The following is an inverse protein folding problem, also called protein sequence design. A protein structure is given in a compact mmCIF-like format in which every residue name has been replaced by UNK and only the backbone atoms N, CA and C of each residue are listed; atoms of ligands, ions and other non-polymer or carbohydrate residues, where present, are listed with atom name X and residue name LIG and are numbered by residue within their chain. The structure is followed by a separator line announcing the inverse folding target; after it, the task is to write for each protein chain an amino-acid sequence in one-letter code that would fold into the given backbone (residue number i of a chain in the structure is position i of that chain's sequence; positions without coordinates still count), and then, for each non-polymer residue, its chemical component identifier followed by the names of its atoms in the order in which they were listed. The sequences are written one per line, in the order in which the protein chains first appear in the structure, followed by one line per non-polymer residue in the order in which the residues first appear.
data_IF_981634028255
#
_entry.id   IF_981634028255
#
_cell.length_a   1.000
_cell.length_b   1.000
_cell.length_c   1.000
_cell.angle_alpha   90.00
_cell.angle_beta   90.00
_cell.angle_gamma   90.00
#
_symmetry.space_group_name_H-M   'P 1'
#
loop_
_entity.id
_entity.type
_entity.pdbx_description
1 polymer ?
#
# COMPACT_ATOMS: atom_id res chain seq x y z
N UNK A 1 -39.68 -0.08 -8.10
CA UNK A 1 -38.36 0.95 -7.50
C UNK A 1 -37.40 0.42 -8.13
N UNK A 2 -37.07 1.77 -8.28
CA UNK A 2 -35.80 1.62 -9.22
C UNK A 2 -34.21 2.04 -8.62
N UNK A 3 -34.23 0.39 -8.08
CA UNK A 3 -33.20 -0.14 -7.18
C UNK A 3 -32.03 0.01 -7.66
N UNK A 4 -31.34 0.55 -9.32
CA UNK A 4 -30.27 1.01 -9.95
C UNK A 4 -29.97 2.61 -8.82
N UNK A 5 -30.75 3.42 -8.88
CA UNK A 5 -30.23 4.89 -7.87
C UNK A 5 -29.34 4.58 -7.15
N UNK A 6 -30.00 3.61 -5.88
CA UNK A 6 -29.58 3.46 -4.68
C UNK A 6 -28.29 2.42 -4.78
N UNK A 7 -27.73 1.99 -5.51
CA UNK A 7 -26.40 1.50 -5.30
C UNK A 7 -25.62 2.00 -5.43
N UNK A 8 -24.24 1.73 -4.80
CA UNK A 8 -23.09 2.56 -4.78
C UNK A 8 -22.01 1.34 -4.13
N UNK A 9 -21.42 1.01 -5.64
CA UNK A 9 -20.05 0.19 -5.72
C UNK A 9 -18.73 0.22 -4.45
N UNK A 10 -18.52 -0.17 -3.97
CA UNK A 10 -17.78 -0.33 -2.41
C UNK A 10 -16.36 -1.06 -3.00
N UNK A 11 -15.46 -0.85 -2.59
CA UNK A 11 -14.13 -1.92 -1.83
C UNK A 11 -12.99 -1.25 -1.24
N UNK A 12 -13.20 -2.06 -0.13
CA UNK A 12 -12.12 -1.75 1.26
C UNK A 12 -10.90 -2.14 0.40
N UNK A 13 -9.76 -1.31 0.93
CA UNK A 13 -8.55 -1.81 -0.13
C UNK A 13 -7.62 -2.78 1.15
N UNK A 14 -8.13 -3.72 2.27
CA UNK A 14 -7.65 -3.96 3.34
C UNK A 14 -8.24 -5.28 2.81
N UNK A 15 -7.64 -6.70 3.63
CA UNK A 15 -7.46 -7.77 3.38
C UNK A 15 -6.88 -8.53 4.77
N UNK A 16 -7.39 -9.97 5.00
CA UNK A 16 -6.61 -10.82 5.96
C UNK A 16 -6.02 -12.16 4.86
N UNK A 17 -5.02 -12.73 5.03
CA UNK A 17 -4.92 -13.88 4.43
C UNK A 17 -5.45 -14.75 5.09
N UNK A 18 -6.28 -14.72 6.63
CA UNK A 18 -7.40 -15.47 7.09
C UNK A 18 -8.23 -15.10 6.60
N UNK A 19 -9.57 -15.95 6.38
CA UNK A 19 -10.66 -16.26 6.19
C UNK A 19 -11.68 -16.34 7.39
N UNK A 20 -12.68 -16.45 7.26
CA UNK A 20 -13.99 -16.43 8.23
C UNK A 20 -14.23 -16.06 9.48
N UNK A 21 -16.00 -15.56 9.61
CA UNK A 21 -15.57 -14.53 10.57
C UNK A 21 -15.62 -14.56 11.79
N UNK A 22 -14.81 -15.61 12.11
CA UNK A 22 -13.69 -15.91 13.33
C UNK A 22 -11.97 -14.96 13.52
N UNK A 23 -12.09 -14.26 12.22
CA UNK A 23 -10.76 -13.91 11.67
C UNK A 23 -11.31 -11.77 11.66
N UNK A 24 -12.30 -11.97 12.19
CA UNK A 24 -12.90 -10.49 11.98
C UNK A 24 -12.15 -9.90 12.55
N UNK A 25 -12.30 -8.55 12.39
CA UNK A 25 -11.55 -7.17 13.67
C UNK A 25 -12.14 -6.34 13.58
N UNK A 26 -12.74 -5.35 14.27
CA UNK A 26 -13.82 -4.03 14.82
C UNK A 26 -12.67 -3.30 13.83
N UNK A 27 -11.26 -3.36 14.23
CA UNK A 27 -10.56 -1.90 13.48
C UNK A 27 -9.96 -2.54 12.12
N UNK A 28 -10.31 -3.56 11.39
CA UNK A 28 -10.26 -4.08 10.25
C UNK A 28 -9.82 -2.58 9.04
N UNK A 29 -10.76 -1.87 9.32
CA UNK A 29 -11.14 -0.58 8.17
C UNK A 29 -10.46 0.27 8.50
N UNK A 30 -9.80 0.71 9.72
CA UNK A 30 -9.12 1.64 10.18
C UNK A 30 -7.91 2.21 9.65
N UNK A 31 -7.93 3.30 9.05
CA UNK A 31 -6.83 4.30 7.99
C UNK A 31 -6.47 3.07 6.56
N UNK A 32 -7.65 2.42 6.57
CA UNK A 32 -7.37 1.69 5.11
C UNK A 32 -8.35 3.10 4.30
N UNK A 33 -7.47 2.76 2.94
CA UNK A 33 -8.26 2.99 1.75
C UNK A 33 -9.52 2.64 1.67
N UNK A 34 -10.63 3.11 1.40
CA UNK A 34 -11.95 2.28 0.53
C UNK A 34 -12.28 3.23 -0.48
N UNK A 35 -12.47 2.50 -1.75
CA UNK A 35 -13.05 3.29 -2.85
C UNK A 35 -14.45 2.98 -3.05
N UNK A 36 -14.76 4.08 -3.67
CA UNK A 36 -16.25 4.13 -3.89
C UNK A 36 -16.39 4.48 -5.53
N UNK A 37 -17.26 3.73 -6.21
CA UNK A 37 -17.47 3.62 -7.44
C UNK A 37 -18.31 4.45 -7.38
N UNK A 38 -18.31 5.32 -8.67
CA UNK A 38 -19.75 6.31 -8.90
C UNK A 38 -20.27 6.29 -10.13
N UNK A 39 -21.55 6.76 -10.96
CA UNK A 39 -21.99 6.43 -12.01
C UNK A 39 -22.24 7.81 -12.50
N UNK A 40 -22.89 8.31 -13.93
CA UNK A 40 -23.55 9.48 -13.94
C UNK A 40 -25.47 8.79 -13.36
N UNK A 41 -25.60 7.55 -13.17
CA UNK A 41 -26.70 7.08 -12.07
C UNK A 41 -26.72 7.24 -10.93
N UNK A 42 -25.47 7.35 -10.46
CA UNK A 42 -25.46 7.25 -8.73
C UNK A 42 -26.23 7.96 -7.84
N UNK A 43 -27.30 7.73 -7.16
CA UNK A 43 -27.70 8.91 -6.19
C UNK A 43 -26.79 9.76 -5.71
N UNK A 44 -27.17 10.61 -5.39
CA UNK A 44 -26.01 11.84 -4.61
C UNK A 44 -26.45 11.29 -2.88
N UNK A 45 -27.98 11.42 -2.67
CA UNK A 45 -27.83 11.03 -1.31
C UNK A 45 -27.34 9.71 -0.83
N UNK A 46 -27.40 8.75 -1.22
CA UNK A 46 -26.59 7.44 -1.29
C UNK A 46 -25.40 6.85 -1.43
N UNK A 47 -24.78 8.03 -1.99
CA UNK A 47 -23.32 7.75 -2.20
C UNK A 47 -23.01 8.90 -0.72
N UNK A 48 -23.57 9.55 -0.52
CA UNK A 48 -23.23 10.48 0.91
C UNK A 48 -23.44 9.68 2.30
N UNK A 49 -24.73 8.98 2.45
CA UNK A 49 -24.65 7.88 3.56
C UNK A 49 -23.62 6.74 3.24
N UNK A 50 -23.22 6.42 2.28
CA UNK A 50 -22.66 5.88 2.28
C UNK A 50 -21.01 6.27 2.85
N UNK A 51 -20.45 7.18 1.96
CA UNK A 51 -19.19 7.67 2.50
C UNK A 51 -19.47 8.41 4.28
N UNK A 52 -20.73 8.29 5.09
CA UNK A 52 -20.38 8.61 6.13
C UNK A 52 -20.21 7.73 7.35
N UNK A 53 -20.66 6.46 6.65
CA UNK A 53 -20.76 4.98 7.02
C UNK A 53 -19.56 4.63 7.00
N UNK A 54 -18.43 5.14 6.05
CA UNK A 54 -17.00 5.00 5.76
C UNK A 54 -16.44 5.20 6.45
N UNK A 55 -16.44 6.86 6.79
CA UNK A 55 -15.68 7.45 7.63
C UNK A 55 -16.05 7.23 9.44
N UNK A 56 -17.11 6.56 9.78
CA UNK A 56 -17.67 5.83 10.83
C UNK A 56 -16.29 4.62 11.14
N UNK A 57 -16.34 4.08 10.08
CA UNK A 57 -15.37 2.94 10.22
C UNK A 57 -13.93 3.58 9.84
N UNK A 58 -13.69 4.47 10.48
CA UNK A 58 -12.44 5.42 10.33
C UNK A 58 -11.63 4.80 9.24
N UNK A 59 -12.33 4.72 7.99
CA UNK A 59 -11.74 4.23 6.46
C UNK A 59 -11.53 5.63 6.12
N UNK A 60 -11.22 5.36 4.71
CA UNK A 60 -10.15 6.50 4.13
C UNK A 60 -11.09 6.45 2.75
N UNK A 61 -12.58 7.12 2.43
CA UNK A 61 -13.21 7.39 1.43
C UNK A 61 -12.50 7.71 0.20
N UNK A 62 -11.96 7.20 -1.32
CA UNK A 62 -11.91 7.82 -2.50
C UNK A 62 -13.07 7.53 -3.68
N UNK A 63 -13.54 8.56 -3.78
CA UNK A 63 -14.29 8.11 -4.83
C UNK A 63 -13.82 8.65 -6.05
N UNK A 64 -14.21 7.32 -7.47
CA UNK A 64 -13.24 7.42 -8.62
C UNK A 64 -14.89 6.84 -9.52
N UNK A 65 -14.29 7.01 -10.69
CA UNK A 65 -15.34 6.14 -12.47
C UNK A 65 -14.86 4.74 -11.84
N UNK A 66 -15.69 3.89 -12.48
CA UNK A 66 -15.95 2.42 -12.39
C UNK A 66 -14.91 2.13 -13.25
N UNK A 67 -14.47 2.88 -14.29
CA UNK A 67 -13.41 2.48 -15.34
C UNK A 67 -11.97 2.52 -14.46
N UNK A 68 -12.07 3.32 -13.95
CA UNK A 68 -10.61 4.02 -13.38
C UNK A 68 -10.30 3.05 -12.12
N UNK A 69 -11.11 2.34 -11.69
CA UNK A 69 -11.01 1.77 -10.43
C UNK A 69 -10.61 0.10 -10.90
N UNK A 70 -10.92 0.03 -12.02
CA UNK A 70 -10.83 -1.62 -12.58
C UNK A 70 -9.50 -1.65 -13.61
N UNK A 71 -9.14 -0.39 -13.69
CA UNK A 71 -7.87 -0.27 -14.46
C UNK A 71 -6.67 -0.31 -13.21
N UNK A 72 -6.73 1.08 -12.51
CA UNK A 72 -5.62 0.85 -11.33
C UNK A 72 -5.98 -0.67 -10.34
N UNK A 73 -7.05 -0.92 -10.03
CA UNK A 73 -6.59 -2.23 -9.84
C UNK A 73 -6.07 -3.67 -10.43
N UNK A 74 -6.32 -3.45 -11.29
CA UNK A 74 -5.46 -4.33 -12.00
C UNK A 74 -3.94 -4.06 -12.12
N UNK A 75 -3.92 -2.70 -12.17
CA UNK A 75 -1.82 -2.35 -12.60
C UNK A 75 -1.36 -3.08 -10.67
N UNK A 76 -1.85 -2.13 -9.88
CA UNK A 76 -1.16 -2.27 -8.66
C UNK A 76 -1.94 -3.24 -8.12
N UNK A 77 -2.44 -4.26 -8.29
CA UNK A 77 -3.37 -5.62 -7.43
C UNK A 77 -3.64 -6.99 -8.44
N UNK A 78 -4.25 -7.19 -9.27
CA UNK A 78 -4.35 -7.76 -9.72
C UNK A 78 -3.08 -8.00 -10.92
N UNK A 79 -2.69 -7.67 -11.46
CA UNK A 79 -1.68 -8.36 -12.59
C UNK A 79 -0.37 -8.52 -11.63
N UNK A 80 0.25 -7.57 -10.37
CA UNK A 80 0.76 -8.60 -9.69
C UNK A 80 0.53 -9.67 -8.93
N UNK A 81 -0.22 -10.44 -8.98
CA UNK A 81 -0.88 -11.33 -8.08
C UNK A 81 -0.30 -12.55 -9.38
N UNK A 82 -0.70 -12.32 -10.58
CA UNK A 82 -0.48 -13.41 -11.81
C UNK A 82 1.10 -13.31 -11.93
N UNK A 83 1.71 -12.00 -11.85
CA UNK A 83 4.09 -12.18 -12.02
C UNK A 83 3.91 -12.54 -10.77
N UNK A 84 3.64 -12.48 -9.24
CA UNK A 84 4.08 -13.79 -8.50
C UNK A 84 3.87 -14.61 -8.66
N UNK A 85 2.64 -15.35 -9.38
CA UNK A 85 2.22 -16.71 -9.20
C UNK A 85 3.41 -17.17 -10.48
N UNK A 86 2.86 -16.34 -11.48
CA UNK A 86 4.02 -16.88 -12.41
C UNK A 86 6.16 -17.29 -12.25
N UNK A 87 6.52 -16.65 -11.46
CA UNK A 87 7.88 -16.26 -10.86
C UNK A 87 7.38 -17.87 -10.14
N UNK A 88 6.70 -18.40 -9.45
CA UNK A 88 6.50 -19.18 -8.68
C UNK A 88 6.64 -20.92 -9.47
N UNK A 89 5.93 -20.49 -10.72
CA UNK A 89 5.17 -21.71 -11.84
C UNK A 89 6.73 -21.62 -12.64
N UNK A 90 7.29 -20.84 -12.72
CA UNK A 90 8.29 -20.83 -13.47
C UNK A 90 9.69 -21.90 -13.18
N UNK A 91 9.63 -20.86 -11.57
CA UNK A 91 10.53 -21.72 -10.95
C UNK A 91 9.93 -23.31 -10.82
N UNK A 92 8.93 -23.35 -10.35
CA UNK A 92 8.72 -25.03 -10.21
C UNK A 92 9.11 -25.56 -11.57
N UNK A 93 9.15 -24.91 -12.68
CA UNK A 93 9.38 -25.57 -14.30
C UNK A 93 10.54 -25.61 -14.50
N UNK A 94 11.40 -25.07 -13.89
CA UNK A 94 12.79 -24.93 -14.52
C UNK A 94 13.76 -25.80 -12.94
N UNK A 95 13.19 -25.74 -11.77
CA UNK A 95 13.77 -27.09 -10.90
C UNK A 95 14.04 -28.40 -11.39
N UNK A 96 15.40 -28.82 -11.61
CA UNK A 96 15.64 -29.87 -12.02
C UNK A 96 15.60 -31.11 -10.69
N UNK A 97 16.12 -32.37 -10.93
CA UNK A 97 15.50 -33.33 -10.00
C UNK A 97 16.07 -32.90 -8.65
N UNK A 98 16.92 -32.28 -8.43
CA UNK A 98 18.08 -31.96 -7.23
C UNK A 98 17.31 -31.20 -6.52
N UNK A 99 15.92 -30.27 -6.85
CA UNK A 99 15.00 -29.42 -6.54
C UNK A 99 15.92 -28.55 -5.31
N UNK A 100 17.11 -28.22 -6.43
CA UNK A 100 18.18 -26.69 -5.81
C UNK A 100 17.45 -25.51 -5.74
N UNK A 101 16.50 -25.02 -6.81
CA UNK A 101 15.61 -23.43 -6.88
C UNK A 101 15.16 -23.38 -5.64
N UNK A 102 14.13 -24.72 -5.23
CA UNK A 102 13.03 -24.76 -4.33
C UNK A 102 13.47 -24.85 -2.54
N UNK A 103 14.96 -25.34 -2.73
CA UNK A 103 15.38 -25.18 -1.72
C UNK A 103 16.41 -23.89 -1.16
N UNK A 104 17.13 -23.13 -2.33
CA UNK A 104 17.39 -21.92 -2.33
C UNK A 104 16.24 -20.96 -2.17
N UNK A 105 15.26 -20.69 -2.42
CA UNK A 105 14.32 -20.14 -2.81
C UNK A 105 13.80 -19.21 -1.19
N UNK A 106 14.71 -18.49 -0.52
CA UNK A 106 14.47 -17.70 -0.21
C UNK A 106 15.24 -16.36 0.38
N UNK A 107 14.55 -15.50 1.22
CA UNK A 107 14.58 -14.38 1.60
C UNK A 107 13.29 -13.18 0.58
N UNK A 108 14.22 -12.56 -0.62
CA UNK A 108 13.83 -11.64 -1.47
C UNK A 108 12.78 -12.88 -2.41
N UNK A 109 12.95 -13.98 -3.14
CA UNK A 109 11.96 -14.32 -4.08
C UNK A 109 10.57 -15.16 -2.86
N UNK A 110 10.58 -15.21 -2.01
CA UNK A 110 9.58 -15.63 -0.96
C UNK A 110 8.97 -13.96 -0.84
N UNK A 111 9.34 -13.24 -0.55
CA UNK A 111 9.13 -11.96 0.17
C UNK A 111 8.50 -11.22 -1.30
N UNK A 112 8.80 -11.15 -2.68
CA UNK A 112 8.04 -11.00 -3.74
C UNK A 112 6.61 -11.97 -4.07
N UNK A 113 7.12 -13.17 -4.24
CA UNK A 113 6.12 -14.52 -4.23
C UNK A 113 4.92 -14.17 -3.14
N UNK A 114 4.82 -14.20 -2.14
CA UNK A 114 4.14 -14.13 -0.60
C UNK A 114 2.96 -13.83 -1.63
N UNK A 115 2.14 -13.29 -2.01
CA UNK A 115 0.63 -13.10 -2.42
C UNK A 115 0.47 -14.03 -3.69
N UNK A 116 1.41 -15.03 -4.07
CA UNK A 116 0.88 -16.48 -5.24
C UNK A 116 0.43 -17.48 -3.89
N UNK A 117 0.69 -17.29 -2.59
CA UNK A 117 -0.35 -17.99 -1.88
C UNK A 117 -1.81 -18.03 -1.53
N UNK A 118 -2.22 -16.50 -2.10
CA UNK A 118 -3.69 -16.02 -1.96
C UNK A 118 -4.69 -17.39 -2.39
N UNK A 119 -6.05 -17.54 -2.32
CA UNK A 119 -7.05 -18.51 -2.50
C UNK A 119 -7.15 -18.28 -3.88
N UNK A 120 -6.73 -19.46 -4.85
CA UNK A 120 -6.72 -19.08 -6.26
C UNK A 120 -8.39 -18.71 -7.22
N UNK A 121 -9.29 -19.44 -6.30
CA UNK A 121 -10.52 -19.04 -6.67
C UNK A 121 -11.01 -17.58 -6.65
N UNK A 122 -10.61 -16.97 -5.81
CA UNK A 122 -10.43 -15.88 -5.68
C UNK A 122 -10.25 -14.86 -6.68
N UNK A 123 -8.80 -15.40 -7.07
CA UNK A 123 -7.77 -14.21 -8.00
C UNK A 123 -8.65 -15.43 -9.67
N UNK A 124 -8.98 -16.22 -10.04
CA UNK A 124 -9.21 -16.55 -10.51
C UNK A 124 -11.27 -15.54 -11.03
N UNK A 125 -11.63 -15.95 -10.44
CA UNK A 125 -13.12 -14.71 -10.45
C UNK A 125 -12.77 -13.36 -10.71
N UNK A 126 -11.76 -12.77 -9.94
CA UNK A 126 -10.91 -11.43 -9.78
C UNK A 126 -10.36 -11.03 -11.27
N UNK A 127 -9.38 -11.81 -12.26
CA UNK A 127 -9.04 -11.99 -13.36
C UNK A 127 -9.87 -11.91 -15.05
N UNK A 128 -11.11 -12.57 -14.34
CA UNK A 128 -12.39 -13.12 -15.32
C UNK A 128 -12.85 -12.25 -14.92
N UNK A 129 -13.41 -11.01 -13.99
CA UNK A 129 -14.08 -10.17 -14.44
C UNK A 129 -13.97 -9.00 -14.82
N UNK A 130 -12.50 -8.57 -14.31
CA UNK A 130 -11.39 -7.81 -14.56
C UNK A 130 -11.01 -7.97 -15.97
N UNK A 131 -10.87 -8.93 -16.82
CA UNK A 131 -10.38 -9.25 -17.66
C UNK A 131 -10.18 -8.46 -18.91
N UNK A 132 -10.89 -6.93 -19.21
CA UNK A 132 -10.28 -6.06 -20.02
C UNK A 132 -9.00 -5.60 -19.44
N UNK A 133 -9.23 -4.70 -18.26
CA UNK A 133 -7.85 -4.33 -18.00
C UNK A 133 -6.42 -5.42 -17.54
N UNK A 134 -6.90 -6.07 -17.18
CA UNK A 134 -5.59 -7.48 -16.88
C UNK A 134 -5.02 -7.78 -18.07
N UNK A 135 -5.62 -8.19 -19.17
CA UNK A 135 -4.73 -8.08 -20.55
C UNK A 135 -4.58 -7.04 -21.16
N UNK A 136 -4.72 -5.89 -20.44
CA UNK A 136 -4.01 -4.43 -21.09
C UNK A 136 -2.66 -4.51 -20.18
N UNK A 137 -2.79 -4.00 -18.83
CA UNK A 137 -1.73 -4.30 -18.04
C UNK A 137 -0.87 -5.28 -18.46
N UNK A 138 -1.31 -7.00 -18.04
CA UNK A 138 -0.23 -7.77 -19.12
C UNK A 138 0.34 -7.54 -20.26
N UNK A 139 -0.27 -6.77 -21.25
CA UNK A 139 0.52 -6.58 -22.37
C UNK A 139 1.82 -5.69 -22.03
N UNK A 140 1.21 -4.07 -21.25
CA UNK A 140 2.14 -3.45 -20.79
C UNK A 140 3.27 -3.92 -20.23
N UNK A 141 2.89 -4.89 -19.58
CA UNK A 141 4.34 -5.50 -18.73
C UNK A 141 5.18 -6.59 -19.43
N UNK A 142 4.35 -7.15 -20.29
CA UNK A 142 5.11 -8.22 -21.64
C UNK A 142 5.83 -7.04 -22.15
N UNK A 143 5.65 -5.78 -23.17
CA UNK A 143 6.40 -4.86 -23.27
C UNK A 143 7.63 -4.69 -22.96
N UNK A 144 7.46 -4.21 -21.63
CA UNK A 144 8.52 -3.76 -20.24
C UNK A 144 9.50 -4.69 -20.59
N UNK A 145 9.41 -6.50 -20.54
CA UNK A 145 10.40 -7.64 -20.17
C UNK A 145 11.01 -7.53 -21.75
N UNK A 146 10.31 -7.68 -23.01
CA UNK A 146 10.44 -7.83 -24.04
C UNK A 146 11.72 -6.53 -24.38
N UNK A 147 11.67 -5.48 -24.32
CA UNK A 147 11.92 -4.22 -24.40
C UNK A 147 13.65 -4.49 -23.34
N UNK A 148 13.35 -4.88 -22.58
CA UNK A 148 14.67 -5.13 -21.27
C UNK A 148 15.40 -6.33 -22.04
N UNK A 149 14.46 -7.10 -22.43
CA UNK A 149 15.35 -8.41 -23.23
C UNK A 149 16.27 -7.94 -24.38
N UNK A 150 15.73 -7.34 -25.09
CA UNK A 150 16.36 -6.54 -26.29
C UNK A 150 17.74 -5.93 -26.02
N UNK A 151 17.53 -4.95 -24.72
CA UNK A 151 18.77 -4.17 -24.55
C UNK A 151 19.67 -5.12 -24.05
N UNK A 152 19.47 -6.39 -22.64
CA UNK A 152 20.67 -7.09 -22.83
C UNK A 152 20.81 -8.16 -24.02
N UNK A 153 20.38 -8.05 -25.26
CA UNK A 153 20.47 -8.74 -26.14
C UNK A 153 21.66 -8.05 -27.21
N UNK A 154 21.50 -7.07 -26.94
CA UNK A 154 22.38 -5.66 -28.17
C UNK A 154 23.41 -5.15 -27.20
N UNK A 155 23.77 -5.76 -25.52
CA UNK A 155 24.45 -5.28 -24.91
C UNK A 155 24.49 -3.57 -24.31
N UNK A 156 23.47 -3.14 -24.62
CA UNK A 156 22.84 -2.11 -23.92
C UNK A 156 22.50 -1.46 -22.69
N UNK A 157 23.99 -1.60 -22.07
CA UNK A 157 24.28 -1.04 -20.78
C UNK A 157 23.42 0.03 -20.27
N UNK A 158 23.36 0.67 -20.69
CA UNK A 158 23.03 2.32 -20.42
C UNK A 158 21.50 1.77 -20.19
N UNK A 159 21.36 1.64 -20.93
CA UNK A 159 19.58 1.16 -21.08
C UNK A 159 18.83 0.27 -19.75
N UNK A 160 19.72 -0.81 -19.65
CA UNK A 160 19.58 -1.51 -18.71
C UNK A 160 19.77 -0.52 -17.17
N UNK A 161 20.68 -0.31 -17.15
CA UNK A 161 21.13 0.74 -15.76
C UNK A 161 19.91 1.33 -15.81
N UNK A 162 19.28 2.46 -16.46
CA UNK A 162 18.45 3.21 -16.93
C UNK A 162 16.89 2.58 -16.49
N UNK A 163 16.75 1.37 -17.00
CA UNK A 163 15.40 0.41 -16.44
C UNK A 163 15.49 0.15 -14.83
N UNK A 164 16.25 -0.12 -14.21
CA UNK A 164 16.88 -0.15 -12.48
C UNK A 164 16.75 0.90 -11.76
N UNK A 165 17.47 1.93 -12.88
CA UNK A 165 17.15 3.42 -12.25
C UNK A 165 15.84 3.83 -12.03
N UNK A 166 14.99 3.92 -13.05
CA UNK A 166 13.61 4.16 -13.54
C UNK A 166 13.03 3.84 -12.09
N UNK A 167 12.71 2.62 -12.55
CA UNK A 167 12.53 1.79 -11.07
C UNK A 167 12.63 2.31 -9.31
N UNK A 168 14.13 2.32 -9.06
CA UNK A 168 14.34 2.61 -7.91
C UNK A 168 13.49 4.40 -8.07
N UNK A 169 13.58 5.03 -8.95
CA UNK A 169 12.92 6.60 -8.27
C UNK A 169 11.61 6.61 -8.05
N UNK A 170 10.90 5.70 -8.76
CA UNK A 170 9.41 5.99 -9.11
C UNK A 170 8.91 5.12 -7.48
N UNK A 171 9.60 4.35 -7.30
CA UNK A 171 9.68 3.44 -6.00
C UNK A 171 10.22 3.87 -4.20
N UNK A 172 11.08 4.80 -4.34
CA UNK A 172 11.59 5.58 -3.36
C UNK A 172 10.10 6.87 -2.84
N UNK A 173 10.02 7.05 -4.49
CA UNK A 173 8.83 8.33 -4.27
C UNK A 173 7.56 8.14 -3.41
N UNK A 174 7.59 6.78 -2.63
CA UNK A 174 6.11 5.90 -2.14
C UNK A 174 6.47 6.73 -1.17
N UNK A 175 7.64 6.38 -0.35
CA UNK A 175 8.00 7.49 0.68
C UNK A 175 7.41 8.64 1.31
N UNK A 176 7.23 9.58 0.10
CA UNK A 176 6.54 10.72 0.36
C UNK A 176 5.59 10.92 -0.51
N UNK A 177 4.79 9.74 -0.82
CA UNK A 177 2.99 9.91 -0.60
C UNK A 177 2.58 10.63 0.16
N UNK A 178 2.22 11.95 -0.19
CA UNK A 178 1.42 12.69 0.66
C UNK A 178 0.07 12.02 0.36
N UNK A 179 -0.52 10.88 1.49
CA UNK A 179 -2.17 10.40 1.53
C UNK A 179 -2.70 11.22 0.92
N UNK A 180 -3.89 10.48 0.46
CA UNK A 180 -5.03 11.83 -0.31
C UNK A 180 -5.83 12.28 0.86
N UNK A 181 -5.20 12.72 2.07
CA UNK A 181 -5.81 13.79 3.10
C UNK A 181 -4.88 15.11 1.77
N UNK A 182 -5.79 15.93 2.21
CA UNK A 182 -5.54 17.55 1.68
C UNK A 182 -4.58 18.10 2.66
N UNK A 183 -4.39 17.73 3.76
CA UNK A 183 -3.54 17.98 4.89
C UNK A 183 -3.25 16.89 5.68
N UNK A 184 -1.63 16.71 5.64
CA UNK A 184 -0.87 16.21 6.49
C UNK A 184 -0.47 16.79 7.67
N UNK A 185 -0.46 16.54 8.72
CA UNK A 185 0.09 16.91 9.88
C UNK A 185 0.48 15.89 10.92
N UNK A 186 1.69 16.08 10.29
CA UNK A 186 3.02 14.89 10.28
C UNK A 186 4.27 15.80 11.20
N UNK A 187 5.27 15.94 12.01
CA UNK A 187 6.41 16.22 12.56
C UNK A 187 7.35 15.37 12.66
N UNK A 188 8.58 15.77 12.98
CA UNK A 188 9.76 15.24 13.20
C UNK A 188 10.11 15.45 14.45
N UNK A 189 10.91 14.07 15.20
CA UNK A 189 11.88 14.00 16.61
C UNK A 189 12.72 13.61 16.56
N UNK A 190 13.46 14.29 17.00
CA UNK A 190 15.31 13.65 17.73
C UNK A 190 14.65 12.87 18.35
N UNK A 191 15.26 11.62 18.24
CA UNK A 191 15.71 10.35 19.38
C UNK A 191 17.08 9.94 18.99
N UNK A 192 17.07 9.59 20.61
CA UNK A 192 18.74 8.79 20.82
C UNK A 192 18.93 7.81 20.50
N UNK A 193 19.30 6.74 19.48
CA UNK A 193 19.38 5.09 19.69
C UNK A 193 20.12 4.94 20.66
N UNK A 194 18.85 4.21 21.77
CA UNK A 194 18.70 3.65 23.04
C UNK A 194 17.74 2.72 22.91
N UNK A 195 17.70 1.87 23.89
CA UNK A 195 16.46 1.18 24.34
C UNK A 195 15.62 2.04 25.41
N UNK A 196 14.06 1.80 24.83
CA UNK A 196 13.19 2.84 25.14
C UNK A 196 13.17 4.39 24.38
N UNK A 197 13.06 4.80 23.77
CA UNK A 197 13.26 6.02 23.33
C UNK A 197 11.76 6.39 22.71
N UNK A 198 11.81 5.33 21.39
CA UNK A 198 10.21 5.18 21.07
C UNK A 198 8.88 5.55 21.62
N UNK A 199 9.27 4.60 23.01
CA UNK A 199 8.38 4.03 23.75
C UNK A 199 7.82 5.10 24.98
N UNK A 200 9.49 6.28 24.93
CA UNK A 200 9.04 7.10 26.12
C UNK A 200 8.30 8.53 24.69
N UNK A 201 8.51 8.33 23.83
CA UNK A 201 7.70 9.68 23.02
C UNK A 201 6.53 8.99 22.66
N UNK A 202 5.91 7.60 22.38
CA UNK A 202 4.65 7.21 22.21
C UNK A 202 3.68 7.36 23.34
N UNK A 203 4.66 6.83 25.09
CA UNK A 203 4.04 7.26 26.54
C UNK A 203 3.45 8.99 26.19
N UNK A 204 4.29 9.54 26.21
CA UNK A 204 3.90 11.03 26.17
C UNK A 204 3.08 11.75 25.54
N UNK A 205 2.80 11.09 24.36
CA UNK A 205 1.46 11.98 23.35
C UNK A 205 0.00 10.57 24.07
N UNK A 206 0.70 10.03 23.91
CA UNK A 206 -0.81 9.16 25.11
C UNK A 206 -0.89 9.17 26.19
N UNK A 207 -0.68 9.95 26.71
CA UNK A 207 -0.96 10.55 28.04
C UNK A 207 -1.44 12.00 28.29
N UNK A 208 -1.25 12.62 27.27
CA UNK A 208 -2.26 13.53 26.08
C UNK A 208 -3.64 13.42 25.33
N UNK A 209 -3.95 11.91 25.62
CA UNK A 209 -5.07 11.64 24.67
C UNK A 209 -4.47 12.06 23.17
N UNK A 210 -3.32 11.69 22.33
CA UNK A 210 -2.54 12.13 21.08
C UNK A 210 -3.01 11.15 20.34
N UNK A 211 -3.82 10.84 19.41
CA UNK A 211 -3.65 9.38 18.60
C UNK A 211 -2.79 9.40 17.39
N UNK A 212 -1.84 8.77 17.70
CA UNK A 212 -0.45 8.26 16.50
C UNK A 212 -1.03 7.49 15.55
N UNK A 213 -1.02 7.93 14.19
CA UNK A 213 -1.99 7.43 13.26
C UNK A 213 -0.50 6.80 12.29
N UNK A 214 0.97 7.77 12.53
CA UNK A 214 1.76 6.39 11.94
C UNK A 214 2.84 7.25 12.24
N UNK A 215 4.07 6.46 12.56
CA UNK A 215 5.66 6.42 12.84
C UNK A 215 6.57 5.91 12.18
N UNK A 216 7.43 6.38 11.93
CA UNK A 216 8.76 6.00 10.93
C UNK A 216 10.08 6.13 11.22
N UNK A 217 10.69 5.78 11.39
CA UNK A 217 12.48 5.73 11.67
C UNK A 217 13.05 5.96 10.39
N UNK A 218 13.29 8.14 10.02
CA UNK A 218 13.95 8.23 9.28
C UNK A 218 15.72 8.38 9.71
N UNK A 219 16.16 6.80 8.73
CA UNK A 219 17.88 6.91 8.74
C UNK A 219 18.13 7.65 7.74
N UNK A 220 18.92 8.89 8.44
CA UNK A 220 19.64 9.40 7.35
C UNK A 220 21.14 9.38 8.22
N UNK A 221 22.00 8.69 6.88
CA UNK A 221 23.24 8.43 7.27
C UNK A 221 24.52 9.46 7.46
N UNK A 222 24.45 10.58 7.42
CA UNK A 222 24.99 11.40 7.90
C UNK A 222 24.69 12.29 9.60
N UNK A 223 24.11 11.73 10.06
CA UNK A 223 23.25 11.88 11.70
C UNK A 223 23.40 10.78 12.81
N UNK A 224 24.32 11.27 13.41
CA UNK A 224 24.87 10.35 14.61
C UNK A 224 23.44 10.03 15.31
N UNK A 225 21.79 10.89 15.31
CA UNK A 225 20.78 10.86 15.89
C UNK A 225 19.40 10.30 15.17
N UNK A 226 18.85 9.46 15.43
CA UNK A 226 17.68 8.81 14.71
C UNK A 226 16.86 10.05 14.66
N UNK A 227 16.16 9.81 13.59
CA UNK A 227 15.09 11.02 13.48
C UNK A 227 13.69 9.95 13.55
N UNK A 228 12.66 10.05 14.19
CA UNK A 228 11.54 10.02 14.09
C UNK A 228 9.95 10.66 13.51
N UNK A 229 9.84 10.59 12.49
CA UNK A 229 8.60 10.88 12.07
C UNK A 229 7.20 10.24 12.23
N UNK A 230 6.53 11.55 13.23
CA UNK A 230 5.28 11.26 13.48
C UNK A 230 4.10 11.62 13.02
N UNK A 231 2.90 10.84 12.65
CA UNK A 231 1.34 11.50 12.11
C UNK A 231 0.65 11.24 12.94
N UNK A 232 -0.15 12.27 12.98
CA UNK A 232 -1.50 12.27 13.91
C UNK A 232 -2.44 13.15 13.37
N UNK A 233 -3.75 12.82 13.49
CA UNK A 233 -4.77 13.75 13.58
C UNK A 233 -5.35 14.70 12.45
N UNK A 234 -5.37 15.33 13.17
CA UNK A 234 -5.14 16.84 13.08
C UNK A 234 -4.16 18.23 13.49
N UNK A 235 -4.24 18.99 12.95
CA UNK A 235 -3.60 19.90 13.02
C UNK A 235 -3.22 20.23 15.20
N UNK A 236 -4.20 20.10 15.43
CA UNK A 236 -4.37 20.43 16.70
C UNK A 236 -3.34 19.33 17.57
N UNK A 237 -3.79 18.30 17.73
CA UNK A 237 -3.02 17.21 17.29
C UNK A 237 -1.63 17.60 17.39
N UNK A 238 -1.15 17.77 16.37
CA UNK A 238 0.47 17.77 15.77
C UNK A 238 0.70 18.93 16.71
N UNK A 239 0.36 19.92 16.66
CA UNK A 239 0.58 21.21 17.74
C UNK A 239 0.92 20.96 19.39
N UNK A 240 -0.36 20.51 19.30
CA UNK A 240 -0.19 20.13 21.00
C UNK A 240 0.77 18.94 21.05
N UNK A 241 1.25 18.04 20.59
CA UNK A 241 2.57 16.93 20.19
C UNK A 241 3.59 17.33 19.97
N UNK A 242 3.76 18.85 19.55
CA UNK A 242 4.82 19.42 19.94
C UNK A 242 5.20 20.39 21.02
N UNK A 243 4.37 20.80 21.35
CA UNK A 243 4.33 21.46 22.83
C UNK A 243 4.82 20.29 23.72
N UNK A 244 4.07 19.27 23.56
CA UNK A 244 4.13 18.46 25.07
C UNK A 244 5.75 17.44 24.98
N UNK A 245 6.14 17.47 23.76
CA UNK A 245 7.59 17.06 23.13
C UNK A 245 8.98 18.63 24.08
N UNK A 246 8.53 19.17 23.34
CA UNK A 246 9.09 20.51 23.70
C UNK A 246 9.47 20.72 25.01
N UNK A 247 8.34 20.67 25.85
CA UNK A 247 8.11 20.74 27.34
C UNK A 247 9.01 19.75 27.92
N UNK A 248 9.51 18.62 27.17
CA UNK A 248 10.24 17.27 28.18
C UNK A 248 11.27 17.46 27.31
N UNK A 249 11.85 18.10 26.55
CA UNK A 249 13.47 18.55 26.29
C UNK A 249 14.01 17.02 24.69
N UNK A 250 12.19 17.11 24.01
CA UNK A 250 13.03 17.00 22.51
C UNK A 250 13.06 17.78 21.45
N UNK A 251 13.48 18.26 20.65
CA UNK A 251 13.47 18.54 19.71
C UNK A 251 12.70 18.15 18.26
N UNK A 252 12.46 19.29 17.89
CA UNK A 252 11.21 19.08 16.82
C UNK A 252 12.02 19.57 15.64
N UNK A 253 11.47 19.38 14.45
CA UNK A 253 11.15 19.63 13.18
C UNK A 253 10.41 19.51 12.38
#
# INVERSE_FOLDING_TARGET
MNIDRLFVGGHPMVGSEKIGYENSKDFLFENAYYIITKSAKTNQNALNTVCDMILELKALPIIIDIEKHDFITAAISHVPHVIASSLVNMVASLDGEDEYMHKLAAGGFKDITRIASSSPIMWQNICIENKGEVLKVLNAFSDILHKFKENILKDNSNEVLDFFSKAKEYRDSFKNINPVYNVIYDFMVEIKDKPGAIADVATMLSKSNINIKNMEILNNRENVEGILRILVENSEARDMSIKVLNQNGYKIF
#
